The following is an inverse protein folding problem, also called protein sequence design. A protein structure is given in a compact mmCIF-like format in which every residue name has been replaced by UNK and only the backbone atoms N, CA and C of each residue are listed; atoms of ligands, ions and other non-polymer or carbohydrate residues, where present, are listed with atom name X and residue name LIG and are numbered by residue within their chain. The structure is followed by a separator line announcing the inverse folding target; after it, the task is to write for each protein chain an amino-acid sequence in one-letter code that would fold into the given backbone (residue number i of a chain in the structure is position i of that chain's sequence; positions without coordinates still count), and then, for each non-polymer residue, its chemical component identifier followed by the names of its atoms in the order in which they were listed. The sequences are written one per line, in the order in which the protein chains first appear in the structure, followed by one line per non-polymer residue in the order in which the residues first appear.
data_IF_162802070514
#
_entry.id   IF_162802070514
#
_cell.length_a   1.000
_cell.length_b   1.000
_cell.length_c   1.000
_cell.angle_alpha   90.00
_cell.angle_beta   90.00
_cell.angle_gamma   90.00
#
_symmetry.space_group_name_H-M   'P 1'
#
loop_
_entity.id
_entity.type
_entity.pdbx_description
1 polymer ?
#
# COMPACT_ATOMS: atom_id res chain seq x y z
N UNK A 1 22.42 -11.51 -40.71
CA UNK A 1 20.91 -12.20 -40.13
C UNK A 1 21.02 -12.76 -38.75
N UNK A 2 22.35 -12.93 -38.15
CA UNK A 2 22.26 -13.37 -36.78
C UNK A 2 22.66 -12.00 -36.09
N UNK A 3 22.85 -10.78 -36.54
CA UNK A 3 23.34 -9.53 -35.72
C UNK A 3 21.66 -9.19 -35.57
N UNK A 4 20.57 -9.32 -36.33
CA UNK A 4 19.60 -8.33 -36.43
C UNK A 4 18.48 -9.02 -35.73
N UNK A 5 18.80 -10.49 -35.20
CA UNK A 5 18.08 -11.47 -34.33
C UNK A 5 18.52 -11.32 -32.56
N UNK A 6 19.90 -10.69 -32.80
CA UNK A 6 20.40 -10.49 -31.45
C UNK A 6 20.05 -9.14 -31.16
N UNK A 7 19.72 -8.07 -31.58
CA UNK A 7 18.81 -7.00 -31.64
C UNK A 7 17.75 -6.63 -31.21
N UNK A 8 17.38 -7.52 -32.05
CA UNK A 8 15.55 -7.57 -31.49
C UNK A 8 15.37 -8.59 -30.02
N UNK A 9 16.57 -9.32 -29.48
CA UNK A 9 16.23 -10.37 -28.43
C UNK A 9 16.94 -9.11 -27.14
N UNK A 10 17.90 -8.09 -27.44
CA UNK A 10 17.66 -7.10 -26.13
C UNK A 10 16.85 -6.67 -26.42
N UNK A 11 16.31 -6.01 -27.26
CA UNK A 11 15.24 -5.17 -27.02
C UNK A 11 13.58 -5.32 -26.31
N UNK A 12 13.64 -6.96 -26.83
CA UNK A 12 12.38 -7.45 -25.50
C UNK A 12 13.23 -7.61 -24.51
N UNK A 13 14.20 -8.18 -24.13
CA UNK A 13 14.76 -8.25 -22.80
C UNK A 13 14.68 -6.88 -21.94
N UNK A 14 15.15 -5.96 -22.47
CA UNK A 14 15.20 -4.61 -21.93
C UNK A 14 14.02 -3.92 -21.70
N UNK A 15 12.79 -4.19 -22.59
CA UNK A 15 11.63 -3.65 -22.67
C UNK A 15 10.73 -4.57 -21.68
N UNK A 16 10.63 -5.64 -21.66
CA UNK A 16 10.40 -6.94 -20.35
C UNK A 16 11.01 -6.81 -19.25
N UNK A 17 12.13 -6.29 -18.97
CA UNK A 17 12.62 -6.27 -17.84
C UNK A 17 11.81 -4.78 -16.96
N UNK A 18 12.05 -3.81 -18.01
CA UNK A 18 10.85 -2.23 -17.86
C UNK A 18 9.36 -2.77 -17.66
N UNK A 19 8.98 -3.57 -18.25
CA UNK A 19 7.47 -4.00 -17.96
C UNK A 19 7.20 -4.41 -16.27
N UNK A 20 7.93 -5.78 -16.61
CA UNK A 20 8.11 -6.17 -14.95
C UNK A 20 8.30 -5.51 -13.64
N UNK A 21 8.99 -4.67 -13.96
CA UNK A 21 9.34 -3.60 -13.03
C UNK A 21 8.18 -2.71 -12.76
N UNK A 22 7.64 -1.85 -13.70
CA UNK A 22 6.92 -1.45 -13.65
C UNK A 22 5.20 -1.58 -12.94
N UNK A 23 5.12 -3.07 -13.58
CA UNK A 23 4.21 -3.70 -12.94
C UNK A 23 3.70 -3.82 -11.67
N UNK A 24 5.36 -4.56 -10.97
CA UNK A 24 5.31 -4.73 -9.64
C UNK A 24 5.25 -3.30 -8.92
N UNK A 25 5.56 -2.06 -9.33
CA UNK A 25 5.74 -0.90 -8.60
C UNK A 25 4.18 -0.40 -8.31
N UNK A 26 3.30 -0.97 -9.79
CA UNK A 26 2.46 -0.58 -9.76
C UNK A 26 1.41 -1.38 -9.00
N UNK A 27 1.64 -2.75 -9.18
CA UNK A 27 0.96 -3.44 -8.09
C UNK A 27 0.68 -3.48 -6.32
N UNK A 28 2.37 -2.42 -6.24
CA UNK A 28 2.50 -1.52 -4.90
C UNK A 28 1.59 -0.57 -4.60
N UNK A 29 1.68 0.27 -5.68
CA UNK A 29 0.89 1.17 -5.32
C UNK A 29 -0.85 1.29 -4.73
N UNK A 30 -1.17 -0.40 -5.23
CA UNK A 30 -2.63 -0.32 -5.55
C UNK A 30 -2.78 -1.13 -4.13
N UNK A 31 -2.22 -1.80 -3.62
CA UNK A 31 -2.06 -2.22 -2.38
C UNK A 31 -1.99 -1.12 -1.34
N UNK A 32 -1.00 0.06 -1.60
CA UNK A 32 -1.66 1.22 -0.52
C UNK A 32 -2.65 1.54 -0.80
N UNK A 33 -2.88 2.79 -1.76
CA UNK A 33 -4.40 2.96 -2.29
C UNK A 33 -5.69 2.12 -1.55
N UNK A 34 -5.65 0.88 -1.62
CA UNK A 34 -6.53 -0.48 -0.82
C UNK A 34 -6.44 0.12 0.58
N UNK A 35 -5.32 0.45 1.53
CA UNK A 35 -5.10 0.41 2.43
C UNK A 35 -5.30 1.88 3.02
N UNK A 36 -5.61 2.83 1.98
CA UNK A 36 -5.75 4.08 2.50
C UNK A 36 -7.61 4.03 2.44
N UNK A 37 -8.05 3.45 1.60
CA UNK A 37 -9.69 2.99 1.26
C UNK A 37 -10.04 2.58 2.66
N UNK A 38 -9.25 1.33 3.04
CA UNK A 38 -9.72 0.39 4.24
C UNK A 38 -9.57 1.57 5.46
N UNK A 39 -8.91 2.50 5.75
CA UNK A 39 -8.60 3.69 6.67
C UNK A 39 -10.00 4.53 6.59
N UNK A 40 -10.30 4.53 5.50
CA UNK A 40 -11.39 5.74 5.44
C UNK A 40 -12.97 5.58 5.57
N UNK A 41 -12.83 3.63 5.43
CA UNK A 41 -13.88 3.11 6.26
C UNK A 41 -13.98 3.32 7.25
N UNK A 42 -13.47 2.55 8.39
CA UNK A 42 -12.69 2.58 9.45
C UNK A 42 -13.10 4.46 10.34
N UNK A 43 -12.57 5.27 9.37
CA UNK A 43 -12.77 6.68 9.43
C UNK A 43 -14.47 6.94 9.48
N UNK A 44 -15.26 6.67 8.43
CA UNK A 44 -16.32 7.02 8.64
C UNK A 44 -17.12 6.15 9.56
N UNK A 45 -17.11 5.30 9.71
CA UNK A 45 -17.83 3.84 10.34
C UNK A 45 -17.60 4.77 11.84
N UNK A 46 -16.78 5.27 12.45
CA UNK A 46 -16.68 6.01 13.44
C UNK A 46 -17.25 6.65 13.75
N UNK A 47 -17.13 7.78 12.63
CA UNK A 47 -17.63 9.75 12.40
C UNK A 47 -19.35 8.70 12.51
N UNK A 48 -19.90 7.84 11.87
CA UNK A 48 -21.62 7.97 11.82
C UNK A 48 -21.98 7.28 12.84
N UNK A 49 -21.66 5.72 13.21
CA UNK A 49 -22.26 5.25 13.88
C UNK A 49 -21.85 4.97 15.61
N UNK A 50 -20.71 5.87 16.20
CA UNK A 50 -20.35 6.25 17.57
C UNK A 50 -20.02 4.78 18.09
N UNK A 51 -19.92 3.52 17.39
CA UNK A 51 -19.87 2.36 17.83
C UNK A 51 -18.62 1.98 18.61
N UNK A 52 -18.19 0.86 19.45
CA UNK A 52 -16.65 0.48 19.28
C UNK A 52 -16.14 -0.26 18.64
N UNK A 53 -15.30 0.53 18.89
CA UNK A 53 -13.71 -0.28 17.37
C UNK A 53 -14.06 -1.78 16.98
N UNK A 54 -14.22 -2.73 18.11
CA UNK A 54 -14.42 -3.99 17.59
C UNK A 54 -15.88 -4.16 16.47
N UNK A 55 -16.64 -3.49 16.90
CA UNK A 55 -17.89 -3.69 15.97
C UNK A 55 -17.55 -2.67 14.28
N UNK A 56 -17.10 -1.27 14.51
CA UNK A 56 -16.21 -0.98 13.08
C UNK A 56 -15.17 -1.79 12.42
N UNK A 57 -14.37 -2.55 13.31
CA UNK A 57 -13.99 -3.45 12.34
C UNK A 57 -14.22 -4.42 12.13
N UNK A 58 -15.70 -5.27 12.73
CA UNK A 58 -16.54 -6.24 12.01
C UNK A 58 -17.15 -5.60 10.62
N UNK A 59 -17.84 -4.94 11.04
CA UNK A 59 -18.53 -3.83 9.66
C UNK A 59 -17.42 -3.89 8.62
N UNK A 60 -16.86 -2.66 9.00
CA UNK A 60 -15.26 -2.86 7.67
C UNK A 60 -14.83 -4.13 7.21
N UNK A 61 -14.81 -4.66 7.94
CA UNK A 61 -14.19 -6.46 7.55
C UNK A 61 -15.19 -7.32 6.26
N UNK A 62 -16.36 -7.21 6.64
CA UNK A 62 -17.56 -7.08 5.38
C UNK A 62 -17.37 -6.62 4.34
N UNK A 63 -16.85 -5.64 4.31
CA UNK A 63 -16.74 -4.51 3.09
C UNK A 63 -15.54 -4.67 2.25
N UNK A 64 -14.57 -5.48 2.78
CA UNK A 64 -13.62 -5.38 2.18
C UNK A 64 -12.90 -6.72 1.95
N UNK A 65 -11.83 -6.34 1.17
CA UNK A 65 -11.25 -8.18 -0.07
C UNK A 65 -10.36 -9.11 1.10
N UNK A 66 -9.92 -9.69 0.83
CA UNK A 66 -9.08 -10.58 1.80
C UNK A 66 -7.21 -9.94 1.28
N UNK A 67 -6.52 -9.88 1.78
CA UNK A 67 -6.54 -10.07 3.41
C UNK A 67 -6.91 -9.05 4.32
N UNK A 68 -7.34 -8.23 3.82
CA UNK A 68 -8.19 -7.05 5.17
C UNK A 68 -9.26 -7.46 5.62
N UNK A 69 -10.19 -8.46 5.15
CA UNK A 69 -11.05 -9.16 5.95
C UNK A 69 -10.68 -9.62 6.85
N UNK A 70 -10.19 -10.99 6.77
CA UNK A 70 -9.35 -11.36 7.87
C UNK A 70 -8.62 -11.17 9.14
N UNK A 71 -7.90 -9.83 8.35
CA UNK A 71 -7.16 -8.95 9.62
C UNK A 71 -7.94 -8.29 10.89
N UNK A 72 -9.03 -7.22 9.63
CA UNK A 72 -9.90 -6.57 10.60
C UNK A 72 -10.81 -7.48 11.02
N UNK A 73 -11.41 -8.67 11.21
CA UNK A 73 -12.24 -9.70 12.14
C UNK A 73 -11.66 -10.15 12.84
N UNK A 74 -9.86 -10.69 13.05
CA UNK A 74 -9.39 -11.09 13.83
C UNK A 74 -9.05 -9.57 15.02
N UNK A 75 -8.78 -8.62 14.50
CA UNK A 75 -8.26 -7.68 15.11
C UNK A 75 -10.03 -7.35 16.25
N UNK A 76 -10.71 -7.36 15.49
CA UNK A 76 -11.91 -6.94 15.95
C UNK A 76 -12.18 -8.46 17.80
N UNK A 77 -11.86 -9.31 17.03
CA UNK A 77 -11.85 -10.14 18.56
C UNK A 77 -11.02 -10.16 19.28
N UNK A 78 -9.48 -10.18 19.00
CA UNK A 78 -8.58 -9.44 20.02
C UNK A 78 -8.85 -8.22 20.75
N UNK A 79 -9.25 -7.04 20.35
CA UNK A 79 -9.67 -6.20 20.73
C UNK A 79 -11.51 -6.48 22.01
N UNK A 80 -12.37 -7.31 21.77
CA UNK A 80 -13.17 -7.83 22.22
C UNK A 80 -12.92 -8.52 23.63
N UNK A 81 -11.72 -9.71 23.65
CA UNK A 81 -11.30 -10.10 24.53
C UNK A 81 -10.66 -9.57 25.72
N UNK A 82 -10.68 -7.92 25.18
CA UNK A 82 -10.02 -7.22 26.26
C UNK A 82 -8.81 -7.57 26.69
N UNK A 83 -7.27 -8.17 25.96
CA UNK A 83 -6.62 -8.23 26.70
C UNK A 83 -5.79 -7.24 27.67
N UNK A 84 -4.96 -7.24 28.66
CA UNK A 84 -4.59 -6.20 29.38
C UNK A 84 -4.30 -5.04 28.93
N UNK A 85 -3.42 -5.51 27.72
CA UNK A 85 -2.79 -5.06 26.37
C UNK A 85 -3.40 -3.43 26.03
N UNK A 86 -2.14 -2.22 25.91
CA UNK A 86 -2.68 -1.20 25.33
C UNK A 86 -3.27 -1.31 23.65
N UNK A 87 -4.35 -0.84 23.33
CA UNK A 87 -5.24 -1.12 21.80
C UNK A 87 -3.83 -1.10 20.60
N UNK A 88 -3.18 0.12 20.92
CA UNK A 88 -2.12 -0.07 19.70
C UNK A 88 -0.96 -0.92 19.53
N UNK A 89 -0.73 -1.95 20.48
CA UNK A 89 0.03 -2.89 20.55
C UNK A 89 -0.92 -4.26 20.41
N UNK A 90 -2.22 -4.85 19.94
CA UNK A 90 -2.75 -5.40 19.63
C UNK A 90 -3.16 -5.03 18.43
N UNK A 91 -3.37 -3.45 17.95
CA UNK A 91 -3.02 -3.21 16.49
C UNK A 91 -1.67 -3.20 15.59
N UNK A 92 -0.51 -2.95 16.35
CA UNK A 92 0.92 -3.41 16.06
C UNK A 92 1.32 -4.47 15.55
N UNK A 93 0.72 -5.54 16.49
CA UNK A 93 0.81 -7.42 16.51
C UNK A 93 0.09 -7.40 14.80
N UNK A 94 -0.93 -7.34 14.90
CA UNK A 94 -2.16 -7.65 14.12
C UNK A 94 -1.17 -7.69 12.73
N UNK A 95 -0.32 -6.15 12.43
CA UNK A 95 -0.06 -6.12 11.29
C UNK A 95 0.81 -6.89 10.90
N UNK A 96 1.88 -7.24 12.08
CA UNK A 96 2.92 -7.88 11.72
C UNK A 96 2.53 -9.47 11.27
N UNK A 97 1.55 -9.82 11.81
CA UNK A 97 0.92 -10.97 11.91
C UNK A 97 0.22 -11.65 10.34
N UNK A 98 -0.75 -10.65 10.12
CA UNK A 98 -1.89 -10.42 9.38
C UNK A 98 -1.75 -9.83 7.85
N UNK A 99 -0.88 -9.54 8.14
CA UNK A 99 -0.33 -8.14 7.29
C UNK A 99 0.83 -8.63 6.64
N UNK A 100 1.89 -9.35 6.64
CA UNK A 100 2.96 -9.79 6.87
C UNK A 100 3.23 -10.34 5.23
N UNK A 101 2.21 -10.99 4.86
CA UNK A 101 2.38 -11.61 3.23
C UNK A 101 2.12 -10.49 2.00
N UNK A 102 1.49 -8.70 2.48
CA UNK A 102 1.72 -8.26 1.90
C UNK A 102 2.58 -7.68 1.25
N UNK A 103 3.93 -7.76 1.73
CA UNK A 103 5.46 -8.05 1.86
C UNK A 103 5.83 -5.91 1.86
N UNK A 104 4.73 -5.04 2.65
CA UNK A 104 4.91 -3.77 3.02
C UNK A 104 6.66 -3.60 2.81
N UNK A 105 7.21 -2.15 2.68
CA UNK A 105 8.09 -1.31 2.91
C UNK A 105 8.20 -1.75 4.60
N UNK A 106 9.44 -0.85 5.12
CA UNK A 106 9.57 -1.03 6.36
C UNK A 106 8.76 0.98 6.47
N UNK A 107 8.92 1.76 6.29
CA UNK A 107 8.47 2.95 6.33
C UNK A 107 6.59 3.09 6.26
N UNK A 108 6.47 2.20 5.31
CA UNK A 108 4.71 2.29 5.37
C UNK A 108 4.34 1.11 6.10
N UNK A 109 4.80 0.36 6.82
CA UNK A 109 4.68 -0.48 7.57
C UNK A 109 4.26 0.46 8.69
N UNK A 110 5.05 1.14 9.52
CA UNK A 110 5.75 1.68 10.50
C UNK A 110 4.08 3.22 10.25
N UNK A 111 4.06 3.62 9.07
CA UNK A 111 2.97 4.72 8.67
C UNK A 111 1.60 3.85 9.70
N UNK A 112 1.39 2.26 8.64
CA UNK A 112 0.58 1.81 8.97
C UNK A 112 0.10 1.92 10.70
N UNK A 113 1.11 1.80 11.52
CA UNK A 113 1.53 1.45 12.92
C UNK A 113 0.73 2.47 13.34
N UNK A 114 1.28 3.37 13.56
CA UNK A 114 0.71 5.07 13.35
C UNK A 114 -0.35 5.08 13.18
N UNK A 115 -1.89 4.11 12.57
CA UNK A 115 -3.07 4.66 13.05
C UNK A 115 -3.61 4.06 13.85
N UNK A 116 -2.95 2.96 14.70
CA UNK A 116 -3.44 2.10 16.05
C UNK A 116 -3.42 3.13 17.01
N UNK A 117 -2.23 4.23 17.03
CA UNK A 117 -2.09 5.23 18.25
C UNK A 117 -3.43 6.00 18.26
N UNK A 118 -3.63 6.41 17.26
CA UNK A 118 -4.62 7.87 17.08
C UNK A 118 -6.04 6.98 17.13
N UNK A 119 -6.06 5.50 16.59
CA UNK A 119 -7.85 4.99 17.10
C UNK A 119 -7.79 4.56 18.66
N UNK A 120 -6.68 3.99 18.82
CA UNK A 120 -6.67 4.10 20.89
C UNK A 120 -6.68 5.48 21.90
N UNK A 121 -6.95 6.45 21.15
CA UNK A 121 -6.90 7.72 22.36
C UNK A 121 -8.73 7.70 22.04
N UNK A 122 -8.64 8.59 24.01
CA UNK A 122 -10.02 8.41 24.21
C UNK A 122 -10.93 9.52 23.72
N UNK A 123 -10.08 10.41 23.88
CA UNK A 123 -10.14 11.94 23.08
C UNK A 123 -10.80 12.43 21.90
N UNK A 124 -12.10 11.89 21.41
CA UNK A 124 -12.67 11.92 20.07
C UNK A 124 -11.92 12.73 19.33
N UNK A 125 -12.39 14.31 19.60
CA UNK A 125 -12.03 15.69 18.31
C UNK A 125 -10.36 15.82 18.28
N UNK A 126 -9.49 15.35 19.47
CA UNK A 126 -8.03 15.02 19.05
C UNK A 126 -7.47 13.66 17.63
N UNK A 127 -8.54 12.46 18.41
CA UNK A 127 -8.38 11.44 17.59
C UNK A 127 -9.03 12.01 16.10
N UNK A 128 -10.08 12.08 16.02
CA UNK A 128 -10.35 12.82 14.34
C UNK A 128 -9.47 13.39 13.98
N UNK A 129 -9.18 14.87 14.30
CA UNK A 129 -7.77 15.66 13.95
C UNK A 129 -6.40 14.73 13.39
N UNK A 130 -6.32 14.06 14.19
CA UNK A 130 -5.27 13.09 14.45
C UNK A 130 -5.32 12.00 13.03
N UNK A 131 -6.03 11.08 12.98
CA UNK A 131 -6.82 10.68 11.69
C UNK A 131 -6.84 11.34 10.43
N UNK A 132 -7.20 12.56 10.20
CA UNK A 132 -7.16 13.37 9.36
C UNK A 132 -6.01 13.40 8.86
N UNK A 133 -5.08 13.93 9.44
CA UNK A 133 -3.60 14.58 9.35
C UNK A 133 -2.64 12.92 9.13
N UNK A 134 -3.07 11.86 9.34
CA UNK A 134 -2.60 10.46 9.01
C UNK A 134 -3.27 10.41 7.58
N UNK A 135 -4.55 10.83 7.47
CA UNK A 135 -5.10 10.11 6.26
C UNK A 135 -4.38 11.06 5.04
N UNK A 136 -3.98 12.33 5.43
CA UNK A 136 -3.32 13.01 4.45
C UNK A 136 -2.03 12.72 4.28
N UNK A 137 -1.39 12.21 4.95
CA UNK A 137 0.29 11.77 5.27
C UNK A 137 0.10 10.31 4.11
N UNK A 138 -0.92 9.59 4.17
CA UNK A 138 -1.27 8.48 3.80
C UNK A 138 -1.25 8.71 2.07
N UNK A 139 -2.16 9.80 1.63
CA UNK A 139 -2.07 10.23 0.09
C UNK A 139 -0.88 10.82 -0.04
N UNK A 140 -0.11 11.76 0.29
CA UNK A 140 1.79 12.24 0.22
C UNK A 140 2.42 11.14 -0.07
N UNK A 141 2.16 9.66 0.53
CA UNK A 141 2.83 8.55 0.40
C UNK A 141 2.44 8.11 -1.14
N UNK A 142 1.24 7.89 -1.03
CA UNK A 142 0.91 7.09 -2.65
C UNK A 142 1.22 7.99 -3.53
N UNK A 143 1.02 9.54 -3.54
CA UNK A 143 1.29 10.72 -5.04
C UNK A 143 3.03 10.21 -5.31
N UNK A 144 3.37 10.34 -3.68
CA UNK A 144 5.05 9.75 -4.40
C UNK A 144 5.41 8.70 -4.66
N UNK A 145 4.69 7.82 -4.70
CA UNK A 145 4.35 6.61 -4.98
C UNK A 145 4.34 6.86 -6.45
N UNK A 146 3.23 7.47 -7.04
CA UNK A 146 2.55 7.25 -8.16
C UNK A 146 3.98 8.09 -8.85
N UNK A 147 4.16 9.67 -8.40
CA UNK A 147 5.62 10.14 -9.21
C UNK A 147 6.68 9.21 -9.87
N UNK A 148 6.64 8.39 -8.56
CA UNK A 148 8.25 7.28 -8.67
C UNK A 148 7.49 6.10 -9.62
N UNK A 149 6.80 6.02 -10.32
CA UNK A 149 6.07 4.86 -11.24
C UNK A 149 6.07 6.08 -12.38
N UNK A 150 5.60 7.26 -12.32
CA UNK A 150 5.26 8.51 -13.63
C UNK A 150 6.78 8.33 -14.14
N UNK A 151 7.65 8.39 -13.54
CA UNK A 151 9.30 9.01 -13.90
C UNK A 151 10.11 7.61 -14.04
N UNK A 152 9.72 6.77 -13.95
CA UNK A 152 10.66 5.08 -13.52
C UNK A 152 9.51 4.53 -14.90
N UNK A 153 8.44 5.48 -15.70
CA UNK A 153 8.05 4.94 -16.66
C UNK A 153 8.33 5.75 -17.84
N UNK A 154 8.59 6.89 -17.72
CA UNK A 154 8.93 7.64 -18.40
C UNK A 154 10.62 7.41 -18.65
N UNK A 155 11.36 7.22 -17.73
CA UNK A 155 12.88 6.67 -18.20
C UNK A 155 13.21 5.63 -19.05
N UNK A 156 12.63 4.64 -17.93
CA UNK A 156 12.15 3.30 -19.22
C UNK A 156 11.48 3.35 -20.63
N UNK A 157 11.13 3.93 -20.84
CA UNK A 157 10.68 4.53 -22.06
C UNK A 157 11.56 5.11 -23.23
N UNK A 158 12.39 6.10 -22.40
CA UNK A 158 13.48 6.73 -22.88
C UNK A 158 14.88 5.78 -23.55
N UNK A 159 15.38 5.05 -22.29
CA UNK A 159 16.01 4.07 -22.51
C UNK A 159 16.24 2.86 -23.61
N UNK A 160 14.26 2.46 -23.40
CA UNK A 160 14.28 1.70 -24.36
C UNK A 160 14.42 2.21 -25.83
N UNK A 161 14.06 3.29 -26.48
CA UNK A 161 14.14 4.66 -27.55
C UNK A 161 16.11 4.74 -27.98
N UNK A 162 16.64 5.15 -26.38
CA UNK A 162 17.46 5.54 -27.05
C UNK A 162 18.52 3.61 -27.56
N UNK A 163 18.12 3.12 -26.52
CA UNK A 163 18.86 2.09 -26.82
C UNK A 163 18.60 0.95 -27.79
N UNK A 164 17.18 1.14 -28.65
CA UNK A 164 16.81 1.11 -29.97
C UNK A 164 17.93 1.70 -31.28
N UNK A 165 18.13 3.26 -30.70
CA UNK A 165 18.73 3.96 -31.93
C UNK A 165 20.63 3.31 -31.74
N UNK A 166 20.52 3.42 -30.70
CA UNK A 166 22.12 3.04 -30.54
C UNK A 166 22.31 1.61 -31.29
N UNK A 167 21.56 0.04 -30.95
CA UNK A 167 21.31 -1.30 -31.34
C UNK A 167 21.50 -0.84 -33.11
N UNK A 168 20.82 0.09 -33.37
CA UNK A 168 20.48 0.27 -34.78
C UNK A 168 21.74 1.16 -35.42
N UNK A 169 22.14 1.65 -34.76
CA UNK A 169 23.59 2.62 -35.42
C UNK A 169 24.94 1.61 -35.28
N UNK A 170 24.58 0.94 -34.24
CA UNK A 170 25.89 -0.45 -33.90
C UNK A 170 25.90 -1.80 -35.05
N UNK A 171 24.78 -1.83 -35.29
CA UNK A 171 24.51 -2.83 -36.41
C UNK A 171 24.94 -2.16 -38.10
N UNK A 172 24.09 -1.17 -38.08
CA UNK A 172 24.79 -0.71 -39.46
C UNK A 172 26.24 -0.31 -39.50
#
# INVERSE_FOLDING_TARGET
MQRVVGSILIIIATTGAGYMYGAELSRYLEKMRYLRYVAGLIRGEMEYTCAPLPEVFRETGRRVKEPYASWLRHLAEETDRREESAFARIWNRSIDRDLKELGMKSEHSILLKEMGTFLGQIDRETSDRSMQLYMNRMDLEIEKLREGLASRKKIGNCLGVMGGIFLVVVLL
#
